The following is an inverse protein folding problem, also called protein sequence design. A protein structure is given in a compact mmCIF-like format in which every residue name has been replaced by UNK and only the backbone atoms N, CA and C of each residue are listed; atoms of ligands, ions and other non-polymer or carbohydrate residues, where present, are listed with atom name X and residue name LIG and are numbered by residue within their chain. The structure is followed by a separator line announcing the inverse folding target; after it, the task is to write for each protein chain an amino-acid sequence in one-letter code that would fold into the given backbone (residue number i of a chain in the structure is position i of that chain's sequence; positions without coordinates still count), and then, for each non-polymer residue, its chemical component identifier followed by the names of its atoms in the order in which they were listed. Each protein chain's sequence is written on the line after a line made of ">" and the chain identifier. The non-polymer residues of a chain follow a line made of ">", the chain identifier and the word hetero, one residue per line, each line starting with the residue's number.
data_IF_741249085634
#
_entry.id   IF_741249085634
#
_cell.length_a   1.000
_cell.length_b   1.000
_cell.length_c   1.000
_cell.angle_alpha   90.00
_cell.angle_beta   90.00
_cell.angle_gamma   90.00
#
_symmetry.space_group_name_H-M   'P 1'
#
loop_
_entity.id
_entity.type
_entity.pdbx_description
1 polymer ?
#
# COMPACT_ATOMS: atom_id res chain seq x y z
N UNK A 1 34.33 37.86 19.15
CA UNK A 1 34.56 37.41 18.49
C UNK A 1 34.54 35.54 17.86
N UNK A 2 34.46 34.80 18.80
CA UNK A 2 34.14 33.80 18.21
C UNK A 2 32.94 33.42 18.01
N UNK A 3 32.05 34.19 18.14
CA UNK A 3 30.67 34.00 18.34
C UNK A 3 29.99 33.69 17.84
N UNK A 4 29.85 34.04 16.60
CA UNK A 4 29.40 33.64 15.70
C UNK A 4 29.01 32.28 14.62
N UNK A 5 29.99 31.56 15.50
CA UNK A 5 29.72 30.57 14.90
C UNK A 5 28.42 29.39 15.63
N UNK A 6 27.74 29.48 16.57
CA UNK A 6 27.05 28.81 17.08
C UNK A 6 25.73 28.75 16.27
N UNK A 7 25.64 29.61 15.77
CA UNK A 7 24.85 29.34 15.21
C UNK A 7 24.22 28.00 13.82
N UNK A 8 25.52 27.65 13.44
CA UNK A 8 25.06 27.02 12.75
C UNK A 8 24.54 25.33 12.63
N UNK A 9 24.35 25.17 14.27
CA UNK A 9 23.92 23.65 14.58
C UNK A 9 22.73 23.35 14.41
N UNK A 10 21.58 24.51 14.28
CA UNK A 10 20.56 24.24 14.62
C UNK A 10 19.27 23.64 13.79
N UNK A 11 19.28 24.24 12.21
CA UNK A 11 19.38 23.87 11.30
C UNK A 11 18.76 22.10 10.98
N UNK A 12 20.16 21.66 11.36
CA UNK A 12 20.12 19.99 11.28
C UNK A 12 19.08 19.09 12.00
N UNK A 13 18.94 19.59 13.42
CA UNK A 13 18.19 18.74 14.07
C UNK A 13 16.73 18.24 13.89
N UNK A 14 16.11 19.76 12.69
CA UNK A 14 14.99 19.63 12.60
C UNK A 14 14.94 18.58 11.42
N UNK A 15 15.78 18.44 10.50
CA UNK A 15 15.58 17.90 9.45
C UNK A 15 15.53 16.23 9.95
N UNK A 16 16.63 16.09 10.73
CA UNK A 16 16.20 14.72 11.23
C UNK A 16 15.00 14.10 11.81
N UNK A 17 14.55 14.89 12.50
CA UNK A 17 13.20 15.11 13.28
C UNK A 17 12.07 15.01 12.24
N UNK A 18 12.11 15.18 10.94
CA UNK A 18 11.06 14.78 9.85
C UNK A 18 11.12 13.77 9.47
N UNK A 19 12.54 13.18 8.99
CA UNK A 19 13.00 12.04 8.31
C UNK A 19 12.06 10.82 8.89
N UNK A 20 12.19 11.03 10.48
CA UNK A 20 11.45 9.38 11.00
C UNK A 20 9.91 9.20 10.77
N UNK A 21 9.27 10.22 10.13
CA UNK A 21 7.60 9.67 10.20
C UNK A 21 7.81 9.76 9.20
N UNK A 22 8.00 10.32 7.75
CA UNK A 22 8.12 10.22 6.68
C UNK A 22 8.09 9.23 5.40
N UNK A 23 7.09 8.67 4.48
CA UNK A 23 7.26 7.63 4.00
C UNK A 23 8.45 8.50 2.69
N UNK A 24 9.22 7.79 1.86
CA UNK A 24 10.12 8.87 1.31
C UNK A 24 9.18 9.40 0.25
N UNK A 25 10.06 10.85 -0.41
CA UNK A 25 8.79 11.44 -1.54
C UNK A 25 8.76 10.86 -2.64
N UNK A 26 9.50 10.04 -3.17
CA UNK A 26 8.55 8.50 -4.41
C UNK A 26 8.11 8.06 -4.30
N UNK A 27 7.68 7.52 -3.17
CA UNK A 27 6.39 6.29 -2.69
C UNK A 27 5.35 7.20 -2.38
N UNK A 28 5.89 8.17 -1.34
CA UNK A 28 4.25 9.09 -1.23
C UNK A 28 3.51 9.46 -2.78
N UNK A 29 4.49 9.61 -3.91
CA UNK A 29 3.53 10.42 -5.28
C UNK A 29 3.15 9.33 -6.09
N UNK A 30 3.34 7.91 -5.36
CA UNK A 30 3.05 6.98 -6.24
C UNK A 30 1.33 6.54 -5.67
N UNK A 31 -0.17 6.65 -7.01
CA UNK A 31 -1.12 6.49 -6.10
C UNK A 31 -0.86 5.09 -5.81
N UNK A 32 -2.10 4.60 -4.62
CA UNK A 32 -2.38 3.59 -3.69
C UNK A 32 -2.63 2.74 -4.58
N UNK A 33 -3.42 2.61 -5.40
CA UNK A 33 -3.43 1.67 -6.81
C UNK A 33 -3.02 1.72 -7.57
N UNK A 34 -2.25 1.41 -8.51
CA UNK A 34 -1.51 1.84 -9.91
C UNK A 34 -2.45 1.07 -10.60
N UNK A 35 -3.30 1.50 -11.07
CA UNK A 35 -4.54 1.33 -11.94
C UNK A 35 -4.10 0.31 -13.48
N UNK A 36 -3.05 1.12 -14.30
CA UNK A 36 -2.61 0.95 -15.31
C UNK A 36 -1.37 -0.59 -15.43
N UNK A 37 -1.00 -1.01 -14.09
CA UNK A 37 -0.59 -1.96 -13.61
C UNK A 37 -1.62 -3.25 -13.52
N UNK A 38 -2.84 -2.94 -12.60
CA UNK A 38 -3.72 -3.39 -12.72
C UNK A 38 -4.49 -4.25 -13.84
N UNK A 39 -4.79 -2.96 -15.01
CA UNK A 39 -5.68 -3.32 -15.61
C UNK A 39 -4.67 -4.62 -16.64
N UNK A 40 -3.10 -3.93 -17.16
CA UNK A 40 -2.34 -4.70 -17.76
C UNK A 40 -2.82 -6.17 -17.26
N UNK A 41 -2.53 -7.03 -15.77
CA UNK A 41 -2.43 -7.79 -15.02
C UNK A 41 -3.54 -8.46 -15.58
N UNK A 42 -4.72 -7.61 -15.48
CA UNK A 42 -6.65 -8.29 -15.81
C UNK A 42 -6.75 -8.36 -17.19
N UNK A 43 -5.37 -7.92 -18.28
CA UNK A 43 -6.07 -8.44 -19.48
C UNK A 43 -7.03 -6.68 -20.05
N UNK A 44 -7.27 -6.15 -19.19
CA UNK A 44 -8.48 -4.76 -19.06
C UNK A 44 -9.68 -5.29 -18.61
N UNK A 45 -10.02 -6.13 -18.14
CA UNK A 45 -11.09 -7.15 -17.77
C UNK A 45 -11.73 -6.51 -16.41
N UNK A 46 -12.80 -5.52 -16.00
CA UNK A 46 -13.20 -5.00 -15.83
C UNK A 46 -13.48 -5.99 -14.40
N UNK A 47 -14.28 -7.06 -14.52
CA UNK A 47 -14.98 -7.69 -13.61
C UNK A 47 -13.68 -8.40 -12.71
N UNK A 48 -13.17 -8.97 -13.29
CA UNK A 48 -11.12 -9.57 -13.11
C UNK A 48 -10.74 -8.41 -11.91
N UNK A 49 -10.71 -7.26 -12.23
CA UNK A 49 -10.44 -5.97 -11.59
C UNK A 49 -10.58 -5.91 -10.19
N UNK A 50 -12.18 -5.62 -10.53
CA UNK A 50 -12.99 -5.76 -9.40
C UNK A 50 -12.86 -6.85 -8.19
N UNK A 51 -12.98 -8.15 -8.71
CA UNK A 51 -12.96 -9.42 -7.92
C UNK A 51 -11.19 -9.07 -7.29
N UNK A 52 -10.51 -9.36 -7.98
CA UNK A 52 -8.90 -8.99 -7.44
C UNK A 52 -8.87 -8.06 -6.12
N UNK A 53 -9.27 -6.88 -6.34
CA UNK A 53 -9.48 -5.85 -5.76
C UNK A 53 -9.86 -5.94 -4.32
N UNK A 54 -11.41 -6.68 -4.05
CA UNK A 54 -11.77 -7.57 -3.37
C UNK A 54 -10.98 -8.45 -2.63
N UNK A 55 -10.66 -9.00 -2.98
CA UNK A 55 -9.78 -10.61 -2.83
C UNK A 55 -8.46 -9.91 -1.89
N UNK A 56 -7.89 -8.70 -2.54
CA UNK A 56 -6.59 -7.89 -1.77
C UNK A 56 -7.14 -7.49 -0.60
N UNK A 57 -8.55 -6.70 -0.63
CA UNK A 57 -8.90 -5.98 0.59
C UNK A 57 -8.80 -7.18 2.08
N UNK A 58 -9.80 -8.05 1.96
CA UNK A 58 -10.24 -9.22 2.61
C UNK A 58 -8.70 -9.64 3.10
N UNK A 59 -7.83 -10.20 1.99
CA UNK A 59 -6.29 -11.26 2.30
C UNK A 59 -5.25 -9.97 3.27
N UNK A 60 -5.18 -8.80 3.01
CA UNK A 60 -4.58 -7.59 3.72
C UNK A 60 -5.35 -7.70 5.21
N UNK A 61 -6.00 -7.57 5.37
CA UNK A 61 -6.99 -7.05 6.43
C UNK A 61 -6.74 -8.82 7.47
N UNK A 62 -6.87 -10.06 7.27
CA UNK A 62 -6.31 -11.15 7.64
C UNK A 62 -4.93 -11.36 7.80
N UNK A 63 -4.23 -10.92 6.83
CA UNK A 63 -2.60 -11.04 7.25
C UNK A 63 -2.25 -9.91 8.46
N UNK A 64 -2.93 -8.58 7.93
CA UNK A 64 -2.85 -7.60 9.25
C UNK A 64 -3.12 -8.40 10.53
N UNK A 65 -4.47 -9.21 10.94
CA UNK A 65 -4.62 -9.30 11.71
C UNK A 65 -3.65 -10.52 12.38
N UNK A 66 -3.72 -11.68 11.54
CA UNK A 66 -2.40 -12.62 11.93
C UNK A 66 -1.10 -12.50 12.46
N UNK A 67 -0.53 -11.33 12.00
CA UNK A 67 0.18 -10.98 12.06
C UNK A 67 0.67 -10.33 13.34
N UNK A 68 -0.49 -9.67 14.21
CA UNK A 68 -0.75 -9.23 15.31
C UNK A 68 -0.54 -10.69 16.59
N UNK A 69 -0.54 -11.57 16.57
CA UNK A 69 -0.67 -13.03 16.93
C UNK A 69 0.47 -13.77 16.96
N UNK A 70 1.06 -13.43 16.43
CA UNK A 70 2.63 -13.76 15.84
C UNK A 70 3.71 -13.41 15.92
N UNK A 71 4.57 -14.60 15.98
CA UNK A 71 6.36 -13.76 16.65
C UNK A 71 6.81 -13.80 15.51
N UNK A 72 8.35 -13.10 15.16
CA UNK A 72 8.85 -11.67 14.42
C UNK A 72 8.84 -12.99 13.17
N UNK A 73 9.34 -14.43 13.38
CA UNK A 73 9.48 -14.72 12.22
C UNK A 73 8.25 -15.35 11.26
N UNK A 74 6.83 -15.42 12.22
CA UNK A 74 5.75 -14.82 11.48
C UNK A 74 5.40 -14.24 10.86
N UNK A 75 5.48 -12.88 11.41
CA UNK A 75 5.40 -11.62 10.62
C UNK A 75 6.01 -11.26 9.90
N UNK A 76 7.71 -11.90 9.48
CA UNK A 76 8.39 -11.78 8.03
C UNK A 76 7.34 -12.38 7.27
N UNK A 77 7.19 -13.72 7.13
CA UNK A 77 6.31 -14.50 6.10
C UNK A 77 5.37 -14.19 5.55
N UNK A 78 4.46 -13.97 6.66
CA UNK A 78 2.96 -12.94 6.37
C UNK A 78 2.92 -11.47 5.80
N UNK A 79 4.49 -11.02 6.18
CA UNK A 79 4.95 -9.89 5.22
C UNK A 79 5.30 -9.73 4.03
N UNK A 80 5.77 -10.79 3.77
CA UNK A 80 6.56 -11.52 2.18
C UNK A 80 5.58 -11.86 1.59
N UNK A 81 4.19 -11.87 2.08
CA UNK A 81 2.84 -13.08 1.30
C UNK A 81 2.14 -11.49 0.96
N UNK A 82 2.02 -11.04 1.67
CA UNK A 82 1.04 -9.21 1.94
C UNK A 82 2.48 -8.56 0.67
N UNK A 83 3.43 -8.36 0.65
CA UNK A 83 4.52 -7.65 -0.87
C UNK A 83 4.24 -8.36 -1.52
N UNK A 84 4.02 -9.91 -1.75
CA UNK A 84 3.73 -10.52 -3.51
C UNK A 84 2.50 -10.39 -3.89
N UNK A 85 1.18 -10.08 -2.78
CA UNK A 85 0.25 -9.62 -3.40
C UNK A 85 0.03 -8.20 -3.65
N UNK A 86 0.27 -7.11 -2.78
CA UNK A 86 0.70 -6.17 -3.13
C UNK A 86 1.10 -5.85 -4.54
N UNK A 87 2.12 -5.68 -4.94
CA UNK A 87 2.68 -5.93 -5.69
C UNK A 87 1.82 -6.50 -7.20
N UNK A 88 1.54 -7.87 -6.93
CA UNK A 88 0.24 -8.13 -8.30
C UNK A 88 -1.15 -7.20 -8.70
N UNK A 89 -1.18 -6.44 -7.74
CA UNK A 89 -2.34 -5.64 -7.86
C UNK A 89 -2.33 -4.10 -7.95
N UNK A 90 -0.65 -4.02 -7.95
CA UNK A 90 -0.14 -2.18 -7.98
C UNK A 90 -0.36 -1.25 -6.93
N UNK A 91 -0.47 -2.22 -5.63
CA UNK A 91 -0.44 -1.64 -4.28
C UNK A 91 1.27 -1.16 -3.65
N UNK A 92 2.02 -0.16 -4.50
CA UNK A 92 3.39 -0.84 -3.98
C UNK A 92 3.55 0.02 -2.90
N UNK A 93 2.63 0.94 -2.24
CA UNK A 93 3.07 1.19 -0.85
C UNK A 93 2.97 0.20 0.04
N UNK A 94 2.04 -0.70 -0.30
CA UNK A 94 1.54 -1.44 0.90
C UNK A 94 2.70 -2.80 0.49
N UNK A 95 3.56 -2.69 -1.02
CA UNK A 95 4.60 -3.55 -0.80
C UNK A 95 5.99 -3.39 -0.13
N UNK A 96 5.86 -1.71 -0.37
CA UNK A 96 7.24 -1.44 0.24
C UNK A 96 6.85 -1.15 1.84
N UNK A 97 5.97 -1.01 2.66
CA UNK A 97 5.89 -1.32 3.95
C UNK A 97 5.49 -2.63 4.47
N UNK A 98 5.05 -3.36 3.51
CA UNK A 98 5.45 -4.90 3.59
C UNK A 98 7.09 -5.52 3.76
N UNK A 99 7.97 -5.25 3.28
CA UNK A 99 9.28 -5.38 2.53
C UNK A 99 9.55 -4.47 4.18
N UNK A 100 9.61 -3.56 4.50
CA UNK A 100 10.18 -3.01 5.92
C UNK A 100 10.15 -3.60 6.74
N UNK A 101 8.60 -3.71 7.16
CA UNK A 101 8.44 -4.85 7.93
C UNK A 101 9.56 -6.35 8.13
N UNK A 102 9.50 -7.01 6.45
CA UNK A 102 10.14 -7.96 6.58
C UNK A 102 12.25 -7.87 7.01
N UNK A 103 12.19 -6.65 6.53
CA UNK A 103 13.89 -6.19 6.81
C UNK A 103 13.97 -6.26 8.82
N UNK A 104 12.55 -5.33 8.72
CA UNK A 104 12.53 -5.13 10.61
C UNK A 104 13.02 -6.26 11.37
N UNK A 105 12.22 -7.40 10.64
CA UNK A 105 12.52 -8.71 11.57
C UNK A 105 14.19 -9.46 11.12
N UNK A 106 14.47 -9.06 10.10
CA UNK A 106 15.74 -9.88 10.22
C UNK A 106 16.91 -8.96 10.24
N UNK A 107 16.59 -8.06 10.72
CA UNK A 107 17.79 -6.95 10.86
C UNK A 107 17.35 -6.43 12.82
N UNK A 108 16.29 -7.06 13.27
CA UNK A 108 16.27 -6.91 15.21
C UNK A 108 15.78 -5.68 15.47
N UNK A 109 15.36 -4.98 14.62
CA UNK A 109 15.15 -3.97 14.90
C UNK A 109 13.16 -3.80 15.17
N UNK A 110 13.30 -2.84 16.11
CA UNK A 110 11.57 -2.76 16.59
C UNK A 110 10.76 -2.98 15.64
N UNK A 111 9.75 -3.36 15.79
CA UNK A 111 8.93 -4.05 15.01
C UNK A 111 7.69 -2.94 14.89
N UNK A 112 7.47 -2.18 16.11
CA UNK A 112 5.99 -1.63 16.22
C UNK A 112 5.78 -0.60 15.16
N UNK A 113 6.72 0.43 14.97
CA UNK A 113 6.75 1.97 13.74
C UNK A 113 6.57 0.78 12.19
N UNK A 114 7.41 -0.30 12.23
CA UNK A 114 7.00 -0.99 10.86
C UNK A 114 5.64 -1.88 10.53
N UNK A 115 5.56 -2.12 11.46
CA UNK A 115 3.64 -2.65 11.78
C UNK A 115 2.65 -1.56 11.80
N UNK A 116 2.77 -0.23 12.54
CA UNK A 116 2.28 1.15 12.36
C UNK A 116 2.11 1.63 10.88
N UNK A 117 3.21 1.61 10.40
CA UNK A 117 3.37 1.88 8.73
C UNK A 117 2.45 0.94 7.78
N UNK A 118 2.79 -0.29 7.88
CA UNK A 118 2.54 -1.24 7.21
C UNK A 118 0.37 -1.06 7.37
N UNK A 119 -0.18 -0.89 8.42
CA UNK A 119 -1.02 -0.64 8.44
C UNK A 119 -2.26 0.30 8.05
N UNK A 120 -1.10 1.21 8.66
CA UNK A 120 -1.44 2.82 7.57
C UNK A 120 -1.56 3.00 5.92
N UNK A 121 -0.54 1.98 5.38
CA UNK A 121 -0.22 1.71 4.02
C UNK A 121 -1.61 0.95 3.57
N UNK A 122 -1.87 -0.13 3.97
CA UNK A 122 -3.35 -0.80 3.92
C UNK A 122 -4.67 -0.25 4.20
N UNK A 123 -4.41 0.58 5.01
CA UNK A 123 -5.73 1.65 5.20
C UNK A 123 -6.13 2.37 4.55
N UNK A 124 -4.59 2.71 3.65
CA UNK A 124 -5.07 3.78 2.34
C UNK A 124 -5.40 3.03 1.14
N UNK A 125 -4.96 2.24 0.81
CA UNK A 125 -5.30 1.13 -0.10
C UNK A 125 -6.21 0.42 -0.31
N UNK A 126 -6.72 0.27 1.12
CA UNK A 126 -8.02 0.14 1.32
C UNK A 126 -9.28 1.35 0.92
N UNK A 127 -8.89 2.65 1.32
CA UNK A 127 -10.05 3.52 0.87
C UNK A 127 -9.89 3.60 -0.78
N UNK A 128 -8.65 3.57 -1.23
CA UNK A 128 -8.63 3.65 -2.60
C UNK A 128 -9.70 2.55 -3.41
N UNK A 129 -9.59 1.20 -2.81
CA UNK A 129 -10.40 0.57 -3.40
C UNK A 129 -11.70 0.59 -3.29
N UNK A 130 -12.02 1.26 -1.84
CA UNK A 130 -13.39 1.62 -2.03
C UNK A 130 -13.85 2.34 -2.85
N UNK A 131 -13.14 3.26 -2.83
CA UNK A 131 -13.40 4.48 -3.97
C UNK A 131 -13.53 3.85 -5.31
N UNK A 132 -13.19 2.98 -5.96
CA UNK A 132 -13.06 2.59 -6.96
C UNK A 132 -13.96 1.90 -7.51
N UNK A 133 -13.87 0.75 -6.02
CA UNK A 133 -15.44 -0.01 -6.51
C UNK A 133 -16.96 0.99 -6.05
N UNK A 134 -17.15 1.78 -5.48
CA UNK A 134 -18.12 2.54 -5.83
C UNK A 134 -18.54 3.38 -7.14
N UNK A 135 -17.14 3.91 -7.79
CA UNK A 135 -17.51 4.67 -9.36
C UNK A 135 -17.47 3.15 -10.35
N UNK A 136 -17.39 2.01 -9.78
CA UNK A 136 -17.63 1.01 -10.80
C UNK A 136 -19.16 0.48 -10.47
N UNK A 137 -19.55 0.59 -9.29
CA UNK A 137 -21.10 0.66 -9.39
C UNK A 137 -22.05 1.44 -9.73
N UNK A 138 -21.22 2.84 -9.85
CA UNK A 138 -22.36 3.64 -10.21
C UNK A 138 -22.36 4.04 -12.11
N UNK A 139 -21.62 3.22 -12.82
CA UNK A 139 -21.31 3.12 -14.04
C UNK A 139 -22.61 2.44 -14.38
N UNK A 140 -23.25 3.36 -15.43
CA UNK A 140 -24.39 1.76 -15.99
C UNK A 140 -23.69 1.12 -17.02
N UNK A 141 -24.35 -0.02 -17.21
CA UNK A 141 -23.66 -1.33 -18.22
C UNK A 141 -24.16 -0.94 -18.95
N UNK A 142 -23.33 -0.08 -19.96
CA UNK A 142 -23.53 0.41 -21.76
C UNK A 142 -23.31 -1.67 -22.23
N UNK A 143 -22.69 -1.99 -21.87
CA UNK A 143 -22.05 -3.49 -22.90
C UNK A 143 -23.63 -4.31 -22.88
N UNK A 144 -24.73 -4.01 -23.07
CA UNK A 144 -25.92 -5.06 -23.16
C UNK A 144 -26.51 -4.31 -24.39
N UNK A 145 -26.22 -3.45 -24.65
CA UNK A 145 -26.89 -2.51 -25.76
C UNK A 145 -26.97 -2.57 -27.14
N UNK A 146 -26.00 -3.92 -27.59
CA UNK A 146 -26.20 -3.52 -28.97
C UNK A 146 -26.58 -4.58 -29.71
N UNK A 147 -27.18 -5.77 -29.20
CA UNK A 147 -27.73 -6.58 -30.55
C UNK A 147 -28.89 -6.60 -30.63
N UNK A 148 -29.96 -5.93 -30.09
CA UNK A 148 -31.18 -6.44 -30.54
C UNK A 148 -32.08 -5.03 -31.51
N UNK A 149 -31.37 -4.64 -32.16
CA UNK A 149 -32.47 -3.51 -32.89
C UNK A 149 -32.28 -3.42 -34.10
N UNK A 150 -32.45 -4.28 -34.77
CA UNK A 150 -32.04 -4.64 -36.11
C UNK A 150 -32.93 -6.02 -36.67
N UNK A 151 -34.33 -5.30 -36.77
CA UNK A 151 -35.27 -6.09 -37.12
C UNK A 151 -36.14 -4.70 -38.05
#
# INVERSE_FOLDING_TARGET
>A
MADMIKSSGTPIAMVASSAIAAVPPAIAAVPAIDMEHLSHMTLGERGLEIEVLRLFERQAELLLARMREVGPEGVATLAHTLSGSAKGIGAWRVAAAAEATECAVKQSTPLDPAMAGLAASVDEARRAIAGLLDVAGRMPEIAGRTADDRR
#
